data_IF_661986638374
#
_entry.id   IF_661986638374
#
_cell.length_a   1.000
_cell.length_b   1.000
_cell.length_c   1.000
_cell.angle_alpha   90.00
_cell.angle_beta   90.00
_cell.angle_gamma   90.00
#
_symmetry.space_group_name_H-M   'P 1'
#
loop_
_entity.id
_entity.type
_entity.pdbx_description
1 polymer ?
#
# COMPACT_ATOMS: atom_id res chain seq x y z
N UNK A 1 -49.10 -17.26 5.21
CA UNK A 1 -48.03 -17.59 5.62
C UNK A 1 -46.98 -18.10 4.20
N UNK A 2 -47.86 -18.46 3.42
CA UNK A 2 -47.28 -19.06 1.78
C UNK A 2 -46.97 -17.95 1.21
N UNK A 3 -47.56 -16.68 0.91
CA UNK A 3 -47.15 -15.78 0.05
C UNK A 3 -46.18 -15.09 0.27
N UNK A 4 -45.66 -14.95 1.66
CA UNK A 4 -44.83 -14.03 2.56
C UNK A 4 -43.27 -14.62 2.33
N UNK A 5 -42.92 -16.02 1.74
CA UNK A 5 -42.47 -16.68 1.87
C UNK A 5 -41.85 -16.79 0.15
N UNK A 6 -43.02 -16.83 -0.74
CA UNK A 6 -42.42 -16.54 -2.10
C UNK A 6 -41.91 -14.93 -2.67
N UNK A 7 -42.74 -14.12 -1.97
CA UNK A 7 -42.01 -13.01 -2.15
C UNK A 7 -40.19 -12.79 -1.42
N UNK A 8 -39.81 -13.73 -0.44
CA UNK A 8 -38.56 -13.69 0.26
C UNK A 8 -37.84 -14.54 -1.04
N UNK A 9 -37.99 -15.38 -1.76
CA UNK A 9 -37.74 -16.17 -2.06
C UNK A 9 -37.26 -15.38 -3.54
N UNK A 10 -38.42 -14.78 -4.39
CA UNK A 10 -38.35 -14.02 -5.63
C UNK A 10 -36.99 -12.86 -5.30
N UNK A 11 -36.75 -11.89 -4.45
CA UNK A 11 -36.38 -11.30 -3.74
C UNK A 11 -34.66 -11.84 -4.03
N UNK A 12 -34.39 -12.46 -3.65
CA UNK A 12 -33.21 -13.58 -3.15
C UNK A 12 -32.88 -13.80 -4.35
N UNK A 13 -33.37 -14.93 -5.26
CA UNK A 13 -33.36 -15.18 -6.43
C UNK A 13 -32.85 -13.51 -7.67
N UNK A 14 -33.68 -12.74 -7.57
CA UNK A 14 -33.20 -11.32 -8.35
C UNK A 14 -32.10 -11.00 -7.41
N UNK A 15 -32.02 -10.32 -6.29
CA UNK A 15 -30.47 -10.13 -6.09
C UNK A 15 -29.01 -10.89 -6.62
N UNK A 16 -29.32 -12.38 -6.45
CA UNK A 16 -28.26 -13.02 -6.64
C UNK A 16 -28.40 -13.20 -8.56
N UNK A 17 -29.22 -12.79 -9.05
CA UNK A 17 -29.03 -12.29 -10.56
C UNK A 17 -28.21 -11.13 -11.08
N UNK A 18 -29.06 -9.86 -10.09
CA UNK A 18 -27.72 -8.94 -10.10
C UNK A 18 -26.72 -8.74 -10.08
N UNK A 19 -26.32 -9.62 -8.46
CA UNK A 19 -24.75 -10.00 -8.30
C UNK A 19 -24.08 -10.36 -9.20
N UNK A 20 -24.79 -11.53 -10.45
CA UNK A 20 -23.96 -12.46 -11.10
C UNK A 20 -23.74 -11.32 -12.45
N UNK A 21 -24.59 -10.63 -12.76
CA UNK A 21 -24.99 -9.64 -13.84
C UNK A 21 -23.35 -8.90 -13.64
N UNK A 22 -23.18 -8.40 -12.27
CA UNK A 22 -22.40 -7.09 -12.01
C UNK A 22 -21.00 -8.16 -12.04
N UNK A 23 -20.62 -9.09 -11.44
CA UNK A 23 -19.65 -9.83 -11.44
C UNK A 23 -19.31 -10.32 -13.05
N UNK A 24 -20.38 -10.65 -13.76
CA UNK A 24 -20.15 -10.67 -15.19
C UNK A 24 -19.42 -9.42 -15.61
N UNK A 25 -19.99 -8.25 -15.85
CA UNK A 25 -19.58 -6.93 -16.29
C UNK A 25 -18.23 -6.67 -15.53
N UNK A 26 -18.05 -6.63 -14.23
CA UNK A 26 -16.54 -6.99 -14.37
C UNK A 26 -14.75 -7.82 -15.08
N UNK A 27 -15.58 -9.18 -14.78
CA UNK A 27 -14.82 -9.95 -15.45
C UNK A 27 -14.95 -9.82 -17.28
N UNK A 28 -15.50 -9.21 -17.49
CA UNK A 28 -15.53 -8.78 -19.17
C UNK A 28 -14.63 -7.48 -19.18
N UNK A 29 -14.40 -6.30 -18.42
CA UNK A 29 -13.53 -5.38 -18.27
C UNK A 29 -12.02 -6.39 -18.20
N UNK A 30 -12.19 -6.70 -17.01
CA UNK A 30 -10.80 -7.45 -16.78
C UNK A 30 -10.24 -8.37 -18.46
N UNK A 31 -11.35 -8.57 -19.29
CA UNK A 31 -10.60 -9.95 -20.37
C UNK A 31 -10.23 -8.74 -21.03
N UNK A 32 -10.97 -7.32 -21.29
CA UNK A 32 -10.20 -6.26 -22.26
C UNK A 32 -8.72 -5.51 -21.96
N UNK A 33 -9.00 -5.51 -20.17
CA UNK A 33 -7.43 -4.64 -19.93
C UNK A 33 -6.08 -6.07 -20.25
N UNK A 34 -6.27 -7.12 -19.84
CA UNK A 34 -6.19 -8.33 -20.23
C UNK A 34 -5.25 -8.53 -22.12
N UNK A 35 -6.37 -8.28 -22.52
CA UNK A 35 -6.20 -8.30 -24.15
C UNK A 35 -5.01 -6.73 -25.10
N UNK A 36 -5.48 -5.80 -24.15
CA UNK A 36 -4.94 -4.82 -24.29
C UNK A 36 -3.24 -4.69 -23.85
N UNK A 37 -3.36 -5.55 -22.37
CA UNK A 37 -1.72 -5.42 -22.08
C UNK A 37 -1.09 -6.75 -23.13
N UNK A 38 -1.58 -7.84 -23.67
CA UNK A 38 -1.39 -8.53 -24.29
C UNK A 38 -0.78 -8.43 -25.43
N UNK A 39 -1.56 -7.26 -26.00
CA UNK A 39 -0.89 -6.52 -27.41
C UNK A 39 0.09 -5.39 -26.96
N UNK A 40 0.15 -4.63 -25.84
CA UNK A 40 1.56 -3.67 -25.88
C UNK A 40 2.53 -5.08 -25.70
N UNK A 41 2.67 -5.89 -24.80
CA UNK A 41 3.64 -7.24 -24.44
C UNK A 41 4.06 -7.75 -25.81
N UNK A 42 3.26 -7.86 -26.85
CA UNK A 42 3.67 -8.27 -28.26
C UNK A 42 4.39 -7.18 -28.55
N UNK A 43 3.83 -5.64 -28.67
CA UNK A 43 4.80 -4.92 -29.73
C UNK A 43 5.85 -4.51 -28.84
N UNK A 44 6.81 -5.31 -28.00
CA UNK A 44 7.32 -4.79 -27.08
C UNK A 44 8.84 -6.24 -27.84
N UNK A 45 8.44 -6.87 -28.05
CA UNK A 45 9.17 -7.99 -28.19
C UNK A 45 9.18 -8.60 -30.01
N UNK A 46 9.34 -7.53 -30.94
CA UNK A 46 10.14 -7.51 -32.49
C UNK A 46 11.72 -7.23 -31.90
N UNK A 47 12.01 -8.16 -32.14
CA UNK A 47 13.85 -8.30 -32.30
C UNK A 47 14.62 -7.58 -33.62
N UNK A 48 15.26 -6.45 -33.58
CA UNK A 48 16.51 -6.33 -34.31
C UNK A 48 16.69 -5.03 -34.73
N UNK A 49 17.83 -4.14 -34.77
CA UNK A 49 18.63 -4.80 -34.63
C UNK A 49 20.20 -3.76 -34.49
N UNK A 50 21.26 -4.44 -34.07
CA UNK A 50 22.60 -3.84 -33.76
C UNK A 50 23.35 -2.70 -33.86
N UNK A 51 23.99 -2.25 -32.47
CA UNK A 51 24.93 -1.14 -32.14
C UNK A 51 25.29 -1.33 -31.05
N UNK A 52 26.82 -1.90 -30.35
CA UNK A 52 27.66 -1.53 -29.57
C UNK A 52 27.83 -0.54 -28.82
N UNK A 53 27.50 -0.77 -27.52
CA UNK A 53 27.91 0.05 -26.50
C UNK A 53 26.87 -0.59 -25.10
N UNK A 54 27.38 -0.47 -24.06
CA UNK A 54 26.40 -0.96 -22.74
C UNK A 54 26.23 0.25 -21.87
N UNK A 55 25.03 1.09 -22.35
CA UNK A 55 25.10 2.60 -22.24
C UNK A 55 23.10 2.16 -21.31
N UNK A 56 23.22 2.09 -20.06
CA UNK A 56 22.24 2.20 -19.37
C UNK A 56 20.80 2.58 -20.44
N UNK A 57 19.88 1.32 -19.94
CA UNK A 57 18.41 1.57 -19.87
C UNK A 57 17.93 1.16 -18.47
N UNK A 58 18.44 2.12 -17.58
CA UNK A 58 17.10 1.83 -16.45
C UNK A 58 16.03 1.79 -16.64
N UNK A 59 15.20 1.02 -17.02
CA UNK A 59 13.74 1.35 -17.07
C UNK A 59 13.04 1.71 -15.72
N UNK A 60 12.78 3.12 -15.51
CA UNK A 60 12.39 3.99 -14.49
C UNK A 60 11.18 4.03 -14.72
N UNK A 61 10.58 2.74 -14.39
CA UNK A 61 9.24 3.12 -13.76
C UNK A 61 9.16 3.66 -12.28
N UNK A 62 8.77 5.14 -12.23
CA UNK A 62 8.23 5.90 -11.15
C UNK A 62 7.19 4.80 -11.02
N UNK A 63 7.05 4.27 -10.14
CA UNK A 63 5.83 3.86 -9.85
C UNK A 63 5.13 5.44 -8.91
N UNK A 64 4.71 6.70 -9.47
CA UNK A 64 4.49 7.55 -8.93
C UNK A 64 3.27 7.28 -8.39
N UNK A 65 3.83 7.40 -6.55
CA UNK A 65 2.97 6.93 -5.73
C UNK A 65 1.99 8.26 -5.82
N UNK A 66 0.45 8.06 -5.77
CA UNK A 66 -0.50 8.61 -6.81
C UNK A 66 -0.60 9.17 -5.76
N UNK A 67 -0.43 10.76 -4.94
CA UNK A 67 -1.27 11.29 -4.33
C UNK A 67 -2.84 10.98 -3.76
N UNK A 68 -2.52 10.79 -2.85
CA UNK A 68 -4.07 10.86 -1.54
C UNK A 68 -4.98 10.24 -2.63
N UNK A 69 -4.98 9.08 -1.73
CA UNK A 69 -5.41 7.60 -1.46
C UNK A 69 -6.73 8.12 -0.26
N UNK A 70 -7.62 8.75 -0.33
CA UNK A 70 -8.13 8.92 0.95
C UNK A 70 -8.10 7.67 1.84
N UNK A 71 -6.94 6.83 2.62
CA UNK A 71 -7.34 5.72 3.49
C UNK A 71 -8.49 6.37 4.12
N UNK A 72 -9.83 5.45 4.33
CA UNK A 72 -10.41 5.64 4.93
C UNK A 72 -10.12 4.75 6.14
N UNK A 73 -10.03 5.60 7.09
CA UNK A 73 -9.17 4.81 8.41
C UNK A 73 -10.19 4.06 8.97
N UNK A 74 -9.12 2.93 8.81
CA UNK A 74 -9.50 1.62 9.27
C UNK A 74 -10.24 1.30 10.80
N UNK A 75 -11.66 1.63 10.53
CA UNK A 75 -12.70 1.41 11.92
C UNK A 75 -12.27 0.32 12.93
N UNK A 76 -11.91 0.59 14.04
CA UNK A 76 -11.24 -1.04 14.68
C UNK A 76 -9.61 -0.74 15.44
N UNK A 77 -8.90 0.02 14.75
CA UNK A 77 -7.36 -0.41 15.33
C UNK A 77 -6.77 1.40 16.19
N UNK A 78 -8.29 2.40 16.43
CA UNK A 78 -7.71 2.92 17.12
C UNK A 78 -7.05 2.81 18.67
N UNK A 79 -7.34 1.38 19.46
CA UNK A 79 -6.51 1.40 20.33
C UNK A 79 -5.30 1.13 19.97
N UNK A 80 -5.02 0.53 18.94
CA UNK A 80 -3.75 -0.03 18.35
C UNK A 80 -2.80 0.96 17.94
N UNK A 81 -3.59 2.19 17.79
CA UNK A 81 -3.26 3.71 17.18
C UNK A 81 -2.78 4.41 18.50
N UNK A 82 -3.35 4.19 19.52
CA UNK A 82 -2.83 5.51 20.90
C UNK A 82 -1.78 4.42 21.72
N UNK A 83 -1.60 3.10 21.54
CA UNK A 83 -1.07 2.30 22.44
C UNK A 83 0.77 2.81 21.21
N UNK A 84 0.49 2.45 20.67
CA UNK A 84 1.85 2.91 19.89
C UNK A 84 2.50 4.22 19.64
N UNK A 85 1.57 5.01 19.77
CA UNK A 85 1.53 6.87 20.05
C UNK A 85 2.09 7.08 21.65
N UNK A 86 1.27 6.57 22.44
CA UNK A 86 2.43 6.58 23.80
C UNK A 86 3.35 5.89 23.83
N UNK A 87 3.99 4.80 23.23
CA UNK A 87 5.35 3.80 23.37
C UNK A 87 6.21 5.20 22.45
N UNK A 88 6.23 5.96 21.43
CA UNK A 88 6.43 6.81 21.32
C UNK A 88 6.83 8.43 21.69
N UNK A 89 5.66 8.30 22.73
CA UNK A 89 6.08 9.58 23.93
C UNK A 89 6.90 9.07 24.71
N UNK A 90 6.49 8.02 25.27
CA UNK A 90 7.49 7.53 26.81
C UNK A 90 8.77 7.67 26.83
N UNK A 91 9.33 8.52 27.42
CA UNK A 91 10.60 8.66 27.70
C UNK A 91 11.01 7.28 28.41
N UNK A 92 10.43 6.21 29.15
CA UNK A 92 11.09 4.67 29.14
C UNK A 92 11.37 4.03 27.67
N UNK A 93 11.15 4.50 26.78
CA UNK A 93 10.93 3.44 25.72
C UNK A 93 12.76 3.91 24.91
N UNK A 94 12.85 5.19 25.25
CA UNK A 94 14.24 5.78 24.62
C UNK A 94 15.12 5.61 25.99
N UNK A 95 14.95 5.68 26.97
CA UNK A 95 15.56 5.52 28.15
C UNK A 95 16.55 4.01 28.43
N UNK A 96 16.26 3.11 28.02
CA UNK A 96 16.09 1.82 27.93
C UNK A 96 17.39 1.26 27.23
N UNK A 97 17.53 2.05 26.00
CA UNK A 97 18.61 2.24 25.41
C UNK A 97 20.13 2.85 25.79
N UNK A 98 21.04 1.60 25.92
CA UNK A 98 22.18 2.42 26.10
C UNK A 98 22.72 3.17 25.36
N UNK A 99 23.57 4.36 26.99
CA UNK A 99 23.64 5.51 25.65
C UNK A 99 23.94 5.61 24.48
N UNK A 100 23.24 6.34 23.72
CA UNK A 100 23.35 6.30 21.88
C UNK A 100 22.55 5.61 21.20
N UNK A 101 21.88 4.41 22.04
CA UNK A 101 21.09 3.08 21.12
C UNK A 101 19.82 3.84 20.48
N UNK A 102 19.20 3.09 19.32
CA UNK A 102 17.70 3.57 18.78
C UNK A 102 16.46 3.05 18.91
N UNK A 103 15.93 3.26 19.82
CA UNK A 103 14.75 2.79 19.81
C UNK A 103 13.73 2.18 18.50
N UNK A 104 13.22 0.94 18.42
CA UNK A 104 12.38 0.32 17.31
C UNK A 104 11.22 -0.32 17.60
N UNK A 105 10.22 -0.07 16.98
CA UNK A 105 9.35 -0.31 17.10
C UNK A 105 8.40 -1.26 15.58
N UNK A 106 8.50 -2.69 15.76
CA UNK A 106 8.16 -3.38 14.44
C UNK A 106 6.94 -3.69 14.92
N UNK A 107 5.88 -3.37 13.48
CA UNK A 107 4.76 -3.45 13.02
C UNK A 107 4.39 -5.27 12.35
N UNK A 108 3.83 -6.16 12.45
CA UNK A 108 3.80 -7.01 12.01
C UNK A 108 2.50 -7.55 11.68
N UNK A 109 2.37 -8.57 10.95
CA UNK A 109 0.67 -8.69 10.53
C UNK A 109 1.03 -9.46 9.47
N UNK A 110 -0.54 -11.24 9.17
CA UNK A 110 -0.10 -11.59 8.13
C UNK A 110 -1.49 -10.86 6.96
N UNK A 111 -0.69 -10.84 5.79
CA UNK A 111 -1.94 -11.43 4.73
C UNK A 111 -2.72 -10.29 4.22
N UNK A 112 -2.74 -8.68 4.75
CA UNK A 112 -3.41 -7.97 3.83
C UNK A 112 -2.48 -6.32 3.70
N UNK A 113 -2.41 -6.48 2.40
CA UNK A 113 -1.54 -5.52 2.03
C UNK A 113 -2.50 -4.63 2.38
N UNK A 114 -1.97 -3.02 3.18
CA UNK A 114 -3.09 -1.96 3.51
C UNK A 114 -3.10 -1.65 5.13
N UNK A 115 -3.39 -2.79 6.06
CA UNK A 115 -3.54 -3.00 7.42
C UNK A 115 -2.29 -1.95 7.91
N UNK A 116 -1.46 -2.90 7.99
CA UNK A 116 0.05 -2.03 8.57
C UNK A 116 0.51 -0.63 8.09
N UNK A 117 0.18 -0.83 6.85
CA UNK A 117 0.63 0.66 6.17
C UNK A 117 0.14 1.40 6.62
N UNK A 118 -1.39 1.72 6.78
CA UNK A 118 -2.30 2.25 6.94
C UNK A 118 -2.24 2.61 8.82
N UNK A 119 -1.86 1.87 9.15
CA UNK A 119 -1.75 1.77 11.53
C UNK A 119 -0.47 3.05 11.42
N UNK A 120 0.83 2.63 10.51
CA UNK A 120 2.00 3.45 10.35
C UNK A 120 1.91 4.44 9.99
N UNK A 121 0.82 4.70 8.84
CA UNK A 121 0.56 6.31 8.18
C UNK A 121 -0.73 7.10 9.52
N UNK A 122 -1.73 6.31 10.12
CA UNK A 122 -2.20 7.16 11.22
C UNK A 122 -1.14 7.50 12.54
N UNK A 123 -0.06 6.62 12.68
CA UNK A 123 0.82 7.26 13.72
C UNK A 123 1.42 7.98 13.29
N UNK A 124 2.17 7.83 12.31
CA UNK A 124 3.36 8.67 11.65
C UNK A 124 2.26 10.57 11.80
N UNK A 125 1.17 10.43 11.02
CA UNK A 125 0.39 11.55 11.28
C UNK A 125 -0.24 12.00 12.64
N UNK A 126 -0.23 11.41 13.55
CA UNK A 126 -0.68 11.61 15.30
C UNK A 126 0.56 12.72 15.62
N UNK A 127 1.48 11.67 15.35
CA UNK A 127 2.49 12.46 16.34
C UNK A 127 2.85 13.29 15.83
N UNK A 128 2.64 14.15 14.73
CA UNK A 128 2.88 15.10 14.03
C UNK A 128 3.47 16.60 14.96
N UNK A 129 2.24 17.03 16.02
CA UNK A 129 2.78 17.63 16.96
C UNK A 129 3.78 17.44 18.00
N UNK A 130 3.97 16.11 18.04
CA UNK A 130 5.25 15.76 19.28
C UNK A 130 6.69 15.71 18.42
N UNK A 131 6.90 15.39 17.28
CA UNK A 131 8.15 15.34 16.09
C UNK A 131 8.47 16.54 15.79
N UNK A 132 7.34 17.65 14.92
CA UNK A 132 7.29 18.62 14.42
C UNK A 132 7.89 17.63 12.90
N UNK A 133 8.70 18.98 12.35
CA UNK A 133 9.73 18.39 11.35
C UNK A 133 10.74 17.25 11.28
N UNK A 134 10.81 16.89 12.36
CA UNK A 134 12.01 15.59 12.92
C UNK A 134 11.53 14.04 12.69
N UNK A 135 10.60 14.20 11.03
CA UNK A 135 9.72 13.12 11.18
C UNK A 135 9.86 12.75 9.56
N UNK A 136 10.03 11.38 9.16
CA UNK A 136 10.62 10.67 7.48
C UNK A 136 9.99 9.60 7.48
N UNK A 137 9.22 9.75 6.40
CA UNK A 137 8.52 8.32 5.96
C UNK A 137 9.24 7.49 4.24
N UNK A 138 9.74 6.80 4.57
CA UNK A 138 10.45 6.11 3.08
C UNK A 138 9.49 4.46 3.10
N UNK A 139 9.26 4.32 1.83
CA UNK A 139 8.50 3.03 1.14
C UNK A 139 10.13 2.16 1.15
N UNK A 140 9.75 1.12 1.43
CA UNK A 140 10.88 0.03 0.85
C UNK A 140 10.29 -1.06 0.30
N UNK A 141 11.16 -1.36 -0.75
CA UNK A 141 10.71 -2.48 -2.05
C UNK A 141 10.89 -3.70 -1.24
N UNK A 142 10.63 -5.28 -1.51
CA UNK A 142 11.02 -6.82 -1.32
C UNK A 142 12.85 -6.74 -1.39
N UNK A 143 12.76 -6.15 -2.44
CA UNK A 143 14.61 -6.36 -2.62
C UNK A 143 15.22 -4.86 -2.52
N UNK A 144 15.58 -4.21 -1.69
CA UNK A 144 15.90 -2.43 -1.94
C UNK A 144 17.68 -2.70 -2.00
N UNK A 145 18.10 -2.33 -3.46
CA UNK A 145 19.28 -1.88 -3.33
C UNK A 145 19.80 -0.84 -2.68
N UNK A 146 20.80 -1.11 -1.80
CA UNK A 146 21.48 -0.92 -0.41
C UNK A 146 21.99 0.82 -0.72
N UNK A 147 22.38 0.75 -2.03
CA UNK A 147 22.88 2.35 -2.38
C UNK A 147 21.55 3.37 -2.52
N UNK A 148 20.57 2.63 -3.06
CA UNK A 148 19.58 3.45 -3.92
C UNK A 148 18.73 3.89 -2.57
N UNK A 149 18.65 2.71 -1.42
CA UNK A 149 17.85 2.97 -0.37
C UNK A 149 18.57 3.99 0.68
N UNK A 150 19.59 4.40 0.91
CA UNK A 150 20.79 5.16 1.52
C UNK A 150 19.72 6.55 1.10
N UNK A 151 20.03 6.73 -0.54
CA UNK A 151 20.05 7.93 -1.54
C UNK A 151 18.73 8.28 -1.45
N UNK A 152 17.34 7.40 -1.34
CA UNK A 152 16.06 8.10 -0.98
C UNK A 152 15.81 8.60 0.79
N UNK A 153 16.54 7.40 1.67
CA UNK A 153 16.51 8.05 3.19
C UNK A 153 17.40 9.67 2.99
N UNK A 154 18.41 9.89 2.73
CA UNK A 154 19.36 11.16 2.19
C UNK A 154 18.19 12.51 2.09
N UNK A 155 17.52 11.64 1.01
CA UNK A 155 16.45 12.64 -0.43
C UNK A 155 15.33 12.94 0.94
N UNK A 156 14.70 12.14 1.56
CA UNK A 156 13.79 12.75 2.56
C UNK A 156 14.09 13.44 4.08
N UNK A 157 15.38 12.93 4.21
CA UNK A 157 15.55 13.51 6.02
C UNK A 157 16.60 15.30 5.29
N UNK A 158 16.69 15.21 4.27
CA UNK A 158 17.59 16.91 3.72
C UNK A 158 16.66 17.38 3.14
N UNK A 159 15.02 17.49 3.41
CA UNK A 159 14.08 18.25 2.90
C UNK A 159 14.36 19.35 3.99
#
# INVERSE_FOLDING_TARGET
MVFTALSSYYKDVSFRYQLGNKMKKINERLDKIKKDWDMVDRLKTTPKGCGKDPVQCEHVNPKEATDHIGIQLPIGRENDKKVLVEMLSSNDFCSKTEKGGASIISIVGKGVIGKMMTLANMVFNEVEQQFMERRWWVCVSERPNHKDLVRQMLREVCK
#
